data_IF_670123004100
#
_entry.id   IF_670123004100
#
_cell.length_a   1.000
_cell.length_b   1.000
_cell.length_c   1.000
_cell.angle_alpha   90.00
_cell.angle_beta   90.00
_cell.angle_gamma   90.00
#
_symmetry.space_group_name_H-M   'P 1'
#
loop_
_entity.id
_entity.type
_entity.pdbx_description
1 polymer ?
#
# COMPACT_ATOMS: atom_id res chain seq x y z
N UNK A 1 -47.66 13.89 2.35
CA UNK A 1 -48.14 13.79 3.81
C UNK A 1 -49.16 12.52 3.85
N UNK A 2 -49.54 12.38 5.07
CA UNK A 2 -50.14 11.00 5.03
C UNK A 2 -49.38 10.18 5.95
N UNK A 3 -49.08 10.49 7.20
CA UNK A 3 -49.88 10.12 8.64
C UNK A 3 -49.71 8.97 8.98
N UNK A 4 -48.97 8.26 9.58
CA UNK A 4 -49.11 7.15 11.03
C UNK A 4 -50.74 7.15 11.60
N UNK A 5 -51.00 6.49 11.57
CA UNK A 5 -51.72 6.23 13.13
C UNK A 5 -51.51 4.91 13.61
N UNK A 6 -51.79 4.53 14.93
CA UNK A 6 -51.97 3.79 15.75
C UNK A 6 -51.67 2.02 16.26
N UNK A 7 -50.45 2.53 17.04
CA UNK A 7 -51.30 1.61 18.84
C UNK A 7 -51.41 0.62 19.01
N UNK A 8 -50.63 -0.06 19.13
CA UNK A 8 -50.62 -1.61 19.65
C UNK A 8 -51.34 -1.90 21.12
N UNK A 9 -52.49 -2.40 21.03
CA UNK A 9 -53.48 -3.26 21.61
C UNK A 9 -52.41 -4.65 22.49
N UNK A 10 -52.66 -5.25 23.27
CA UNK A 10 -51.46 -6.15 23.64
C UNK A 10 -52.77 -6.86 24.12
N UNK A 11 -52.78 -8.33 23.33
CA UNK A 11 -53.44 -9.32 23.75
C UNK A 11 -52.68 -10.97 23.85
N UNK A 12 -52.99 -11.38 24.99
CA UNK A 12 -51.84 -12.68 25.53
C UNK A 12 -52.85 -13.63 24.65
N UNK A 13 -51.79 -14.60 24.54
CA UNK A 13 -52.05 -16.26 24.71
C UNK A 13 -51.92 -17.07 22.81
N UNK A 14 -50.68 -17.55 22.62
CA UNK A 14 -50.80 -19.05 23.07
C UNK A 14 -49.30 -19.48 22.16
N UNK A 15 -48.78 -20.56 23.14
CA UNK A 15 -47.51 -20.69 22.74
C UNK A 15 -47.43 -21.37 21.33
N UNK A 16 -46.61 -20.65 20.39
CA UNK A 16 -45.60 -21.31 19.64
C UNK A 16 -44.04 -21.30 19.38
N UNK A 17 -43.94 -22.19 19.61
CA UNK A 17 -42.54 -22.97 20.06
C UNK A 17 -41.89 -22.04 18.56
N UNK A 18 -41.66 -20.55 18.43
CA UNK A 18 -40.42 -20.23 17.83
C UNK A 18 -38.93 -20.99 17.66
N UNK A 19 -38.92 -22.22 16.95
CA UNK A 19 -37.29 -22.36 16.35
C UNK A 19 -36.44 -20.70 16.14
N UNK A 20 -35.97 -20.46 17.10
CA UNK A 20 -35.34 -19.49 16.27
C UNK A 20 -34.10 -20.29 15.59
N UNK A 21 -33.90 -20.22 14.04
CA UNK A 21 -33.07 -20.57 13.31
C UNK A 21 -31.97 -19.44 14.06
N UNK A 22 -30.90 -19.32 15.05
CA UNK A 22 -29.92 -18.59 14.93
C UNK A 22 -29.45 -19.17 13.77
N UNK A 23 -29.21 -18.80 12.46
CA UNK A 23 -28.43 -18.44 11.55
C UNK A 23 -26.77 -18.20 12.45
N UNK A 24 -26.07 -18.96 12.79
CA UNK A 24 -24.65 -18.53 13.43
C UNK A 24 -23.99 -17.49 11.98
N UNK A 25 -24.07 -16.26 11.73
CA UNK A 25 -23.25 -15.76 10.62
C UNK A 25 -21.91 -15.70 11.30
N UNK A 26 -21.30 -16.73 10.77
CA UNK A 26 -19.83 -16.68 10.67
C UNK A 26 -19.37 -15.76 9.76
N UNK A 27 -19.20 -14.39 10.57
CA UNK A 27 -18.19 -13.25 9.80
C UNK A 27 -17.20 -14.55 9.76
N UNK A 28 -16.88 -14.72 8.64
CA UNK A 28 -15.28 -15.12 8.41
C UNK A 28 -15.01 -14.15 8.03
N UNK A 29 -14.18 -13.44 8.29
CA UNK A 29 -13.12 -12.01 8.02
C UNK A 29 -12.26 -12.40 6.89
N UNK A 30 -12.94 -12.72 5.20
CA UNK A 30 -11.89 -13.19 4.13
C UNK A 30 -12.10 -11.59 3.63
N UNK A 31 -10.98 -10.91 3.57
CA UNK A 31 -10.77 -9.57 2.90
C UNK A 31 -10.58 -10.10 1.76
N UNK A 32 -11.96 -9.98 0.70
CA UNK A 32 -12.27 -10.05 -0.22
C UNK A 32 -12.00 -9.44 -1.07
N UNK A 33 -11.45 -9.27 -2.44
CA UNK A 33 -11.06 -8.37 -3.41
C UNK A 33 -11.95 -8.10 -3.86
N UNK A 34 -12.77 -6.48 -4.30
CA UNK A 34 -13.94 -6.19 -4.80
C UNK A 34 -13.43 -5.78 -6.02
N UNK A 35 -14.58 -5.74 -7.17
CA UNK A 35 -14.58 -5.62 -8.46
C UNK A 35 -15.86 -4.33 -8.57
N UNK A 36 -15.72 -3.73 -9.36
CA UNK A 36 -17.14 -2.61 -9.45
C UNK A 36 -18.03 -3.61 -10.39
N UNK A 37 -19.48 -3.37 -9.60
CA UNK A 37 -20.20 -3.83 -10.99
C UNK A 37 -20.49 -3.63 -12.09
N UNK A 38 -19.68 -2.28 -12.22
CA UNK A 38 -19.69 -2.16 -13.81
C UNK A 38 -18.93 -2.54 -14.65
N UNK A 39 -18.06 -3.58 -14.32
CA UNK A 39 -16.72 -4.32 -14.85
C UNK A 39 -16.86 -5.27 -14.70
N UNK A 40 -16.18 -6.57 -14.80
CA UNK A 40 -16.21 -7.86 -15.54
C UNK A 40 -14.86 -8.43 -15.76
N UNK A 41 -14.44 -9.75 -14.67
CA UNK A 41 -13.40 -10.35 -15.27
C UNK A 41 -13.50 -10.94 -16.66
N UNK A 42 -12.47 -11.17 -17.32
CA UNK A 42 -12.67 -12.13 -18.69
C UNK A 42 -11.23 -13.03 -18.81
N UNK A 43 -10.95 -13.70 -19.62
CA UNK A 43 -9.97 -14.22 -19.90
C UNK A 43 -9.31 -13.71 -20.89
N UNK A 44 -8.22 -13.29 -20.75
CA UNK A 44 -7.09 -12.66 -21.70
C UNK A 44 -5.81 -13.46 -22.94
N UNK A 45 -6.07 -13.69 -23.81
CA UNK A 45 -5.15 -14.47 -24.49
C UNK A 45 -3.59 -13.32 -24.54
N UNK A 46 -3.03 -14.68 -23.65
CA UNK A 46 -1.23 -14.63 -23.38
C UNK A 46 -0.95 -13.32 -21.96
N UNK A 47 -2.20 -12.90 -21.47
CA UNK A 47 -2.33 -12.16 -20.30
C UNK A 47 -3.35 -12.12 -18.84
N UNK A 48 -3.55 -13.80 -18.92
CA UNK A 48 -4.57 -14.36 -17.79
C UNK A 48 -5.65 -13.82 -17.79
N UNK A 49 -6.12 -12.93 -17.08
CA UNK A 49 -7.48 -12.64 -17.35
C UNK A 49 -7.17 -10.92 -17.00
N UNK A 50 -8.60 -10.00 -17.05
CA UNK A 50 -8.20 -8.88 -17.59
C UNK A 50 -9.75 -8.69 -16.89
N UNK A 51 -9.94 -6.76 -16.49
CA UNK A 51 -11.15 -6.28 -16.16
C UNK A 51 -11.62 -5.34 -17.01
N UNK A 52 -13.01 -5.85 -17.95
CA UNK A 52 -13.21 -4.56 -18.89
C UNK A 52 -14.88 -4.14 -18.14
N UNK A 53 -14.95 -2.49 -18.44
CA UNK A 53 -16.31 -2.28 -18.16
C UNK A 53 -17.85 -2.78 -18.90
N UNK A 54 -19.01 -3.10 -18.52
CA UNK A 54 -19.36 -3.28 -19.17
C UNK A 54 -20.77 -2.22 -18.36
N UNK A 55 -20.92 -1.05 -17.78
CA UNK A 55 -21.25 0.04 -18.21
C UNK A 55 -20.45 1.49 -17.91
N UNK A 56 -21.01 2.55 -18.25
CA UNK A 56 -19.83 3.64 -18.17
C UNK A 56 -19.53 3.79 -16.81
N UNK A 57 -18.44 4.02 -16.40
CA UNK A 57 -18.11 3.78 -15.30
C UNK A 57 -17.49 5.60 -15.10
N UNK A 58 -17.91 6.34 -14.25
CA UNK A 58 -17.53 7.71 -13.64
C UNK A 58 -16.00 8.06 -13.40
N UNK A 59 -15.23 9.09 -13.82
CA UNK A 59 -13.98 9.63 -13.06
C UNK A 59 -14.06 9.32 -11.47
N UNK A 60 -13.16 9.12 -10.75
CA UNK A 60 -13.42 9.20 -9.30
C UNK A 60 -13.81 7.86 -8.41
N UNK A 61 -14.47 6.53 -9.60
CA UNK A 61 -15.24 5.47 -9.02
C UNK A 61 -14.08 4.90 -8.59
N UNK A 62 -14.13 4.45 -7.44
CA UNK A 62 -13.58 2.79 -6.63
C UNK A 62 -13.87 1.96 -8.21
N UNK A 63 -12.70 1.39 -8.80
CA UNK A 63 -13.12 0.14 -9.86
C UNK A 63 -12.34 -1.51 -9.03
N UNK A 64 -11.93 -1.10 -8.60
CA UNK A 64 -11.15 -2.14 -7.35
C UNK A 64 -11.09 -1.51 -5.94
N UNK A 65 -11.16 -2.90 -5.28
CA UNK A 65 -9.86 -2.93 -4.22
C UNK A 65 -9.46 -3.82 -3.84
N UNK A 66 -8.14 -3.86 -3.38
CA UNK A 66 -6.94 -5.46 -3.14
C UNK A 66 -7.72 -5.55 -1.27
N UNK A 67 -8.30 -6.72 -1.21
CA UNK A 67 -8.38 -7.42 0.08
C UNK A 67 -7.10 -8.06 0.35
N UNK A 68 -7.12 -8.82 1.55
CA UNK A 68 -6.24 -9.36 1.90
C UNK A 68 -5.46 -9.80 3.47
N UNK A 69 -4.65 -10.09 3.05
CA UNK A 69 -3.67 -10.82 4.60
C UNK A 69 -2.53 -9.88 5.03
N UNK A 70 -2.86 -8.78 5.54
CA UNK A 70 -1.04 -7.81 5.46
C UNK A 70 -0.16 -8.85 6.13
N UNK A 71 1.00 -9.12 5.43
CA UNK A 71 2.29 -9.99 5.32
C UNK A 71 3.44 -8.96 5.45
N UNK A 72 4.25 -9.08 6.06
CA UNK A 72 5.58 -8.77 6.13
C UNK A 72 6.56 -9.46 4.39
N UNK A 73 7.43 -8.74 3.79
CA UNK A 73 8.26 -9.37 2.89
C UNK A 73 8.60 -10.59 3.30
N UNK A 74 9.26 -11.35 4.09
CA UNK A 74 9.31 -12.43 4.35
C UNK A 74 8.63 -13.46 4.49
N UNK A 75 7.61 -12.99 4.71
CA UNK A 75 6.27 -14.42 5.32
C UNK A 75 5.66 -14.31 3.24
N UNK A 76 5.66 -13.05 2.89
CA UNK A 76 4.95 -12.83 1.51
C UNK A 76 5.48 -13.60 0.65
N UNK A 77 6.93 -13.78 0.13
CA UNK A 77 7.43 -14.47 -0.47
C UNK A 77 7.53 -15.91 -0.16
N UNK A 78 6.78 -15.98 1.06
CA UNK A 78 6.86 -17.72 0.82
C UNK A 78 5.51 -18.63 0.41
N UNK A 79 4.71 -17.99 -0.73
CA UNK A 79 3.33 -17.65 -1.44
C UNK A 79 3.86 -18.17 -2.65
N UNK A 80 3.18 -18.69 -3.41
CA UNK A 80 3.57 -18.87 -5.27
C UNK A 80 3.25 -17.71 -5.74
N UNK A 81 4.18 -17.87 -6.92
CA UNK A 81 4.17 -16.62 -8.18
C UNK A 81 2.73 -15.99 -8.43
N UNK A 82 1.88 -16.63 -8.90
CA UNK A 82 0.42 -16.89 -9.14
C UNK A 82 -0.26 -15.89 -7.89
N UNK A 83 -0.04 -16.28 -6.92
CA UNK A 83 -1.01 -15.53 -5.59
C UNK A 83 -0.17 -14.10 -5.66
N UNK A 84 1.23 -14.21 -5.83
CA UNK A 84 1.90 -12.97 -5.56
C UNK A 84 1.26 -12.07 -6.48
N UNK A 85 1.29 -12.53 -7.60
CA UNK A 85 1.29 -11.74 -8.65
C UNK A 85 -0.37 -10.60 -8.52
N UNK A 86 -1.35 -11.00 -7.62
CA UNK A 86 -2.63 -10.91 -7.53
C UNK A 86 -2.52 -9.86 -6.45
N UNK A 87 -1.40 -9.78 -5.47
CA UNK A 87 -1.42 -8.95 -4.58
C UNK A 87 -0.91 -7.57 -4.35
N UNK A 88 -1.09 -6.93 -3.36
CA UNK A 88 -0.73 -5.49 -3.75
C UNK A 88 0.07 -5.05 -2.65
N UNK A 89 1.21 -4.48 -2.55
CA UNK A 89 2.54 -3.62 -1.91
C UNK A 89 1.58 -2.12 -1.11
N UNK A 90 1.16 -2.20 0.35
CA UNK A 90 0.48 -1.26 0.86
C UNK A 90 1.24 -0.22 1.66
N UNK A 91 2.64 -0.79 2.47
CA UNK A 91 3.27 -0.15 3.00
C UNK A 91 5.03 -0.73 2.64
N UNK A 92 6.24 0.18 3.26
CA UNK A 92 7.44 -0.32 2.92
C UNK A 92 7.91 -2.12 3.14
N UNK A 93 7.31 -2.65 4.24
CA UNK A 93 7.25 -4.05 4.38
C UNK A 93 6.04 -4.71 4.63
N UNK A 94 5.23 -4.26 3.81
CA UNK A 94 3.78 -4.63 4.10
C UNK A 94 3.14 -5.13 2.73
N UNK A 95 2.47 -6.16 2.54
CA UNK A 95 1.66 -6.35 1.78
C UNK A 95 0.48 -6.83 1.93
N UNK A 96 -0.15 -6.93 1.07
CA UNK A 96 -1.80 -7.65 1.25
C UNK A 96 -1.61 -8.87 0.18
N UNK A 97 -1.67 -9.67 0.82
CA UNK A 97 -2.00 -11.12 0.23
C UNK A 97 -3.07 -11.58 0.06
N UNK A 98 -3.59 -11.70 -1.31
CA UNK A 98 -4.81 -12.25 -1.78
C UNK A 98 -5.20 -13.15 -1.45
N UNK A 99 -6.53 -13.28 -2.26
CA UNK A 99 -7.16 -14.44 -1.36
C UNK A 99 -6.55 -15.85 -2.29
N UNK A 100 -6.79 -16.91 -1.63
CA UNK A 100 -6.01 -18.55 -2.39
C UNK A 100 -6.88 -19.07 -3.57
N UNK A 101 -7.96 -18.46 -3.78
CA UNK A 101 -8.23 -18.32 -5.09
C UNK A 101 -8.50 -17.19 -5.95
N UNK A 102 -8.23 -16.93 -7.03
CA UNK A 102 -8.69 -15.91 -8.19
C UNK A 102 -9.83 -15.18 -8.21
N UNK A 103 -9.96 -13.98 -7.39
CA UNK A 103 -11.48 -13.36 -7.31
C UNK A 103 -11.66 -12.47 -8.55
N UNK A 104 -12.52 -11.98 -8.91
CA UNK A 104 -12.90 -10.76 -10.07
C UNK A 104 -11.64 -9.46 -10.09
N UNK A 105 -12.01 -8.84 -8.17
CA UNK A 105 -10.83 -7.83 -8.16
C UNK A 105 -9.54 -8.16 -8.72
N UNK A 106 -9.18 -9.30 -8.29
CA UNK A 106 -7.31 -9.78 -9.07
C UNK A 106 -6.87 -9.45 -10.40
N UNK A 107 -8.25 -8.88 -11.38
CA UNK A 107 -7.71 -8.98 -12.65
C UNK A 107 -7.85 -7.45 -12.94
N UNK A 108 -6.85 -6.39 -12.43
CA UNK A 108 -6.64 -5.31 -13.17
C UNK A 108 -5.27 -5.48 -13.37
N UNK A 109 -5.20 -5.43 -14.80
CA UNK A 109 -3.83 -5.55 -15.39
C UNK A 109 -2.84 -4.37 -15.30
N UNK A 110 -1.27 -4.28 -15.45
CA UNK A 110 -0.49 -2.83 -16.10
C UNK A 110 -1.09 -2.48 -17.53
N UNK A 111 -1.02 -1.51 -17.52
CA UNK A 111 -0.70 -0.62 -18.90
C UNK A 111 0.31 0.58 -18.40
N UNK A 112 1.15 1.15 -19.28
CA UNK A 112 1.79 2.28 -19.47
C UNK A 112 0.75 3.53 -19.24
N UNK A 113 0.51 3.07 -20.21
CA UNK A 113 -0.95 4.57 -20.38
C UNK A 113 -2.40 3.94 -20.06
N UNK A 114 -2.62 3.98 -18.24
CA UNK A 114 -3.76 3.28 -18.02
C UNK A 114 -5.02 4.37 -17.69
N UNK A 115 -5.70 3.70 -17.70
CA UNK A 115 -7.14 4.73 -17.23
C UNK A 115 -7.47 4.66 -15.63
N UNK A 116 -7.00 3.90 -14.73
CA UNK A 116 -6.94 4.05 -13.39
C UNK A 116 -5.85 4.27 -12.64
N UNK A 117 -6.18 4.55 -11.68
CA UNK A 117 -4.91 4.73 -10.51
C UNK A 117 -5.34 4.92 -9.59
N UNK A 118 -3.92 4.47 -8.48
CA UNK A 118 -4.49 4.39 -6.96
C UNK A 118 -5.47 5.51 -6.17
N UNK A 119 -6.24 5.78 -5.38
CA UNK A 119 -7.52 5.88 -4.89
C UNK A 119 -7.13 5.96 -3.38
N UNK A 120 -6.34 4.86 -2.73
CA UNK A 120 -5.82 4.76 -1.75
C UNK A 120 -4.45 3.85 -1.49
N UNK A 121 -4.54 3.48 -0.04
CA UNK A 121 -3.07 2.30 -0.54
C UNK A 121 -3.90 0.98 -1.05
N UNK A 122 -4.89 0.58 -1.00
CA UNK A 122 -5.51 -0.46 -1.67
C UNK A 122 -6.70 -0.56 -2.71
N UNK A 123 -6.63 0.46 -2.95
CA UNK A 123 -7.84 1.01 -3.99
C UNK A 123 -7.49 1.76 -5.05
N UNK A 124 -8.10 1.24 -6.23
CA UNK A 124 -8.07 1.81 -7.41
C UNK A 124 -9.36 2.18 -8.07
N UNK A 125 -8.93 3.65 -8.40
CA UNK A 125 -10.21 4.43 -9.12
C UNK A 125 -9.94 4.37 -10.72
N UNK A 126 -11.11 4.90 -11.04
CA UNK A 126 -11.29 5.53 -12.58
C UNK A 126 -10.06 7.18 -12.43
N UNK A 127 -9.26 7.53 -13.50
CA UNK A 127 -8.76 8.76 -13.39
C UNK A 127 -9.69 9.49 -14.50
N UNK A 128 -10.36 8.74 -15.39
CA UNK A 128 -11.08 9.78 -16.61
C UNK A 128 -12.35 9.03 -16.77
N UNK A 129 -13.60 9.24 -17.26
CA UNK A 129 -14.51 8.61 -17.59
C UNK A 129 -14.42 7.48 -18.60
N UNK A 130 -14.86 6.06 -18.52
CA UNK A 130 -14.43 5.12 -18.82
C UNK A 130 -15.47 4.49 -19.71
N UNK A 131 -15.43 4.51 -20.87
CA UNK A 131 -16.78 3.86 -21.74
C UNK A 131 -16.63 2.41 -21.64
N UNK A 132 -18.09 1.78 -22.38
CA UNK A 132 -17.94 0.30 -22.41
C UNK A 132 -17.11 -0.03 -23.44
N UNK A 133 -16.72 -1.42 -22.47
CA UNK A 133 -15.72 -2.26 -23.48
C UNK A 133 -14.46 -1.90 -22.89
N UNK A 134 -14.34 -0.61 -22.59
CA UNK A 134 -13.19 0.02 -22.19
C UNK A 134 -11.90 -1.47 -21.25
N UNK A 135 -10.67 -1.78 -21.32
CA UNK A 135 -10.07 -2.54 -20.53
C UNK A 135 -9.70 -1.58 -18.77
N UNK A 136 -9.95 -2.07 -17.74
CA UNK A 136 -9.25 -1.31 -16.46
C UNK A 136 -7.98 -1.84 -16.01
N UNK A 137 -7.18 -0.80 -16.38
CA UNK A 137 -5.95 -0.52 -16.31
C UNK A 137 -5.30 0.47 -15.54
N UNK A 138 -4.18 0.27 -14.15
CA UNK A 138 -3.66 0.90 -13.50
C UNK A 138 -2.19 0.23 -14.61
N UNK A 139 -1.05 1.80 -14.03
CA UNK A 139 0.52 1.53 -13.79
C UNK A 139 0.79 0.79 -12.07
N UNK A 140 1.62 0.28 -12.62
CA UNK A 140 1.90 -0.82 -11.51
C UNK A 140 3.25 -0.10 -10.81
N UNK A 141 3.62 1.23 -11.42
CA UNK A 141 4.78 1.90 -10.52
C UNK A 141 3.62 3.11 -9.85
N UNK A 142 2.90 2.98 -9.68
CA UNK A 142 1.61 3.67 -8.77
C UNK A 142 1.55 2.92 -7.13
N UNK A 143 1.76 1.90 -7.20
CA UNK A 143 1.49 1.20 -6.51
C UNK A 143 3.14 0.29 -5.58
N UNK A 144 4.13 -0.17 -7.08
CA UNK A 144 4.72 -0.97 -6.65
C UNK A 144 6.59 -0.65 -5.75
N UNK A 145 6.85 -0.70 -4.68
CA UNK A 145 7.96 0.02 -4.62
C UNK A 145 9.17 -1.31 -3.98
N UNK A 146 9.21 -2.66 -4.60
CA UNK A 146 10.03 -3.62 -4.68
C UNK A 146 9.74 -4.29 -5.78
N UNK A 147 10.75 -5.51 -6.13
CA UNK A 147 10.90 -6.54 -6.79
C UNK A 147 10.38 -7.63 -7.15
N UNK A 148 9.08 -7.76 -6.40
CA UNK A 148 8.21 -8.71 -6.16
C UNK A 148 7.25 -9.30 -7.28
N UNK A 149 6.45 -8.00 -8.03
CA UNK A 149 6.09 -8.42 -9.29
C UNK A 149 7.02 -7.99 -10.70
N UNK A 150 8.25 -8.05 -10.66
CA UNK A 150 8.41 -7.53 -12.40
C UNK A 150 8.47 -8.54 -13.41
N UNK A 151 8.26 -7.83 -14.22
CA UNK A 151 7.59 -8.67 -15.46
C UNK A 151 8.03 -7.82 -16.94
N UNK A 152 8.47 -8.80 -18.12
CA UNK A 152 8.85 -7.51 -19.50
C UNK A 152 7.23 -7.60 -19.33
N UNK A 153 6.65 -5.98 -20.13
CA UNK A 153 5.47 -5.22 -20.33
C UNK A 153 5.03 -5.95 -21.79
N UNK A 154 4.10 -6.36 -22.22
CA UNK A 154 3.37 -6.15 -23.36
C UNK A 154 1.78 -5.41 -23.42
N UNK A 155 1.74 -4.58 -22.67
CA UNK A 155 0.80 -3.64 -22.50
C UNK A 155 0.09 -3.28 -23.99
N UNK A 156 0.86 -2.94 -25.07
CA UNK A 156 0.78 -2.48 -26.34
C UNK A 156 0.38 -0.93 -26.18
N UNK A 157 0.33 -0.15 -25.17
CA UNK A 157 0.21 1.03 -25.31
C UNK A 157 1.86 1.85 -26.48
N UNK A 158 1.14 2.85 -26.89
CA UNK A 158 2.37 3.84 -27.55
C UNK A 158 3.78 3.85 -26.94
N UNK A 159 3.42 4.37 -25.46
CA UNK A 159 4.44 4.45 -24.49
C UNK A 159 5.17 3.52 -23.46
N UNK A 160 4.97 2.47 -24.24
CA UNK A 160 5.02 0.72 -23.66
C UNK A 160 7.02 0.87 -22.97
N UNK A 161 7.17 0.79 -21.89
CA UNK A 161 8.33 0.64 -21.36
C UNK A 161 8.88 -0.68 -21.41
N UNK A 162 9.04 -1.49 -22.24
CA UNK A 162 9.06 -3.23 -22.07
C UNK A 162 9.27 -4.12 -21.03
N UNK A 163 9.44 -2.99 -19.95
CA UNK A 163 9.46 -4.13 -18.65
C UNK A 163 8.98 -2.62 -17.72
N UNK A 164 8.41 -3.97 -16.53
CA UNK A 164 8.01 -2.73 -14.75
C UNK A 164 8.94 -3.19 -14.37
N UNK A 165 9.28 -2.63 -13.81
CA UNK A 165 10.55 -3.10 -11.97
C UNK A 165 9.54 -2.04 -10.92
N UNK A 166 10.03 -2.80 -9.49
CA UNK A 166 9.53 -1.98 -8.29
C UNK A 166 10.58 -0.80 -8.06
N UNK A 167 11.15 -0.11 -9.03
CA UNK A 167 12.06 1.40 -9.00
C UNK A 167 11.51 2.44 -9.65
N UNK A 168 10.40 1.58 -10.64
CA UNK A 168 9.84 2.92 -11.72
C UNK A 168 9.35 3.70 -10.72
N UNK A 169 8.68 3.97 -9.78
CA UNK A 169 8.12 5.25 -9.23
C UNK A 169 9.00 5.59 -9.07
N UNK A 170 10.29 6.00 -8.96
CA UNK A 170 11.52 6.92 -8.58
C UNK A 170 11.84 7.45 -9.58
N UNK A 171 10.62 7.18 -11.29
CA UNK A 171 11.39 7.98 -12.29
C UNK A 171 9.91 9.08 -12.43
N UNK A 172 11.12 10.48 -13.17
CA UNK A 172 10.44 11.80 -12.95
C UNK A 172 8.95 11.92 -13.86
N UNK A 173 8.84 11.21 -14.82
CA UNK A 173 7.96 11.37 -16.54
C UNK A 173 6.87 10.40 -15.57
N UNK A 174 6.87 9.38 -14.92
CA UNK A 174 6.22 8.76 -14.50
C UNK A 174 5.17 9.48 -13.24
N UNK A 175 6.33 10.42 -12.34
CA UNK A 175 5.75 11.32 -11.10
C UNK A 175 4.59 12.12 -11.66
N UNK A 176 5.39 13.23 -12.73
CA UNK A 176 4.76 14.14 -13.57
C UNK A 176 3.49 13.54 -13.90
N UNK A 177 3.56 12.29 -14.93
CA UNK A 177 2.12 12.02 -15.42
C UNK A 177 1.09 11.09 -14.29
N UNK A 178 1.40 10.29 -13.61
CA UNK A 178 0.53 9.95 -12.60
C UNK A 178 0.12 10.76 -11.19
N UNK A 179 0.40 11.76 -11.08
CA UNK A 179 0.47 12.88 -10.35
C UNK A 179 -0.82 12.88 -9.51
N UNK A 180 -1.10 12.42 -8.49
CA UNK A 180 -2.32 12.76 -7.48
C UNK A 180 -2.54 10.88 -7.34
N UNK A 181 -1.95 9.84 -8.03
CA UNK A 181 -2.73 8.41 -8.16
C UNK A 181 -1.72 7.57 -7.80
N UNK A 182 -0.80 8.17 -6.92
CA UNK A 182 0.66 7.46 -6.07
C UNK A 182 -0.29 6.89 -4.85
N UNK A 183 0.34 5.42 -4.66
CA UNK A 183 -0.16 4.77 -3.30
C UNK A 183 0.00 5.70 -2.18
N UNK A 184 -0.14 5.86 -0.93
CA UNK A 184 0.29 7.08 0.08
C UNK A 184 1.48 6.41 0.69
N UNK A 185 1.90 5.26 0.48
CA UNK A 185 3.38 4.78 1.06
C UNK A 185 4.34 5.53 -0.06
N UNK A 186 4.00 5.20 -1.48
CA UNK A 186 5.24 5.76 -2.54
C UNK A 186 5.23 7.38 -1.95
N UNK A 187 3.86 8.04 -2.32
CA UNK A 187 4.39 9.23 -2.04
C UNK A 187 5.37 9.51 -0.68
N UNK A 188 5.26 9.18 0.71
CA UNK A 188 5.82 9.31 1.44
C UNK A 188 7.24 8.98 1.36
N UNK A 189 7.86 8.21 0.32
CA UNK A 189 8.68 7.61 -0.30
C UNK A 189 9.25 8.58 -1.02
N UNK A 190 8.60 9.56 -2.08
CA UNK A 190 9.14 10.81 -2.70
C UNK A 190 9.04 11.72 -2.15
N UNK A 191 8.40 12.16 -1.25
CA UNK A 191 8.71 13.05 -0.50
C UNK A 191 9.89 13.39 0.90
N UNK A 192 10.00 11.80 0.98
CA UNK A 192 11.15 11.56 2.17
C UNK A 192 12.81 11.53 0.85
N UNK A 193 12.33 11.09 0.13
CA UNK A 193 13.76 11.12 -1.07
C UNK A 193 14.21 12.85 -1.49
N UNK A 194 12.88 14.02 -1.52
CA UNK A 194 13.10 15.09 -1.64
C UNK A 194 14.01 15.39 -0.71
N UNK A 195 13.55 15.56 0.28
CA UNK A 195 13.54 15.45 2.22
C UNK A 195 15.27 15.62 2.84
N UNK A 196 15.17 14.02 2.83
CA UNK A 196 16.58 13.62 2.81
C UNK A 196 17.89 14.35 2.75
N UNK A 197 18.50 14.56 3.99
CA UNK A 197 20.09 15.37 4.04
C UNK A 197 20.87 14.63 4.94
N UNK A 198 21.96 14.51 4.67
CA UNK A 198 23.49 14.48 5.61
C UNK A 198 23.53 15.60 6.56
N UNK A 199 23.58 14.96 7.79
CA UNK A 199 23.52 15.94 9.02
C UNK A 199 24.02 17.07 8.60
N UNK A 200 23.64 18.28 9.27
CA UNK A 200 24.38 19.88 9.32
C UNK A 200 25.70 19.33 10.59
N UNK A 201 26.60 20.52 10.68
CA UNK A 201 26.89 20.86 12.09
C UNK A 201 26.20 20.90 13.50
N UNK A 202 25.16 22.28 12.83
CA UNK A 202 23.76 22.75 14.20
C UNK A 202 23.19 20.77 14.20
N UNK A 203 22.62 20.08 13.51
CA UNK A 203 22.12 18.80 13.66
C UNK A 203 22.79 17.90 14.55
N UNK A 204 24.43 18.07 14.12
CA UNK A 204 25.26 16.91 14.78
C UNK A 204 25.28 17.69 16.24
N UNK A 205 25.59 19.01 16.36
CA UNK A 205 25.42 19.19 17.52
C UNK A 205 24.11 19.17 18.51
N UNK A 206 23.23 19.37 17.98
CA UNK A 206 21.85 18.67 18.68
C UNK A 206 21.54 17.53 19.12
N UNK A 207 22.33 16.43 18.35
CA UNK A 207 22.45 15.28 18.53
C UNK A 207 23.50 15.12 19.83
N UNK A 208 24.61 15.48 19.61
CA UNK A 208 25.95 14.91 20.77
C UNK A 208 24.81 15.64 21.99
N UNK A 209 24.87 16.84 22.09
CA UNK A 209 23.79 17.99 23.31
C UNK A 209 22.97 17.17 24.12
N UNK A 210 22.45 15.91 23.27
CA UNK A 210 20.85 15.53 23.54
C UNK A 210 21.23 13.96 24.23
N UNK A 211 22.10 13.34 23.38
CA UNK A 211 22.30 12.29 23.55
C UNK A 211 22.66 11.39 24.85
N UNK A 212 23.23 11.73 25.70
CA UNK A 212 23.19 12.09 27.35
C UNK A 212 22.43 11.72 28.12
N UNK A 213 21.44 12.36 27.81
CA UNK A 213 20.38 12.48 28.14
C UNK A 213 19.03 11.69 27.81
N UNK A 214 18.91 11.88 26.17
CA UNK A 214 17.74 11.04 25.74
C UNK A 214 17.89 10.72 25.21
N UNK A 215 18.85 9.13 24.19
CA UNK A 215 19.78 8.81 23.55
C UNK A 215 18.75 8.29 22.02
N UNK A 216 17.34 8.07 22.32
CA UNK A 216 16.64 7.34 21.51
C UNK A 216 15.82 8.67 20.78
N UNK A 217 15.80 9.87 21.20
CA UNK A 217 15.24 10.91 20.86
C UNK A 217 16.31 11.64 20.21
N UNK A 218 17.48 11.92 20.45
CA UNK A 218 18.63 12.39 19.58
C UNK A 218 19.21 11.54 18.38
N UNK A 219 18.97 10.34 18.46
CA UNK A 219 19.07 9.45 17.56
C UNK A 219 17.81 9.51 16.44
N UNK A 220 16.77 9.52 16.81
CA UNK A 220 15.63 9.88 16.05
C UNK A 220 15.52 11.31 15.44
N UNK A 221 15.79 12.26 15.95
CA UNK A 221 16.06 13.21 15.57
C UNK A 221 16.81 13.50 14.31
N UNK A 222 17.64 12.66 13.81
CA UNK A 222 19.05 12.55 13.47
C UNK A 222 18.98 11.78 12.28
N UNK A 223 18.34 10.64 12.71
CA UNK A 223 17.59 9.77 11.43
C UNK A 223 16.27 10.72 10.88
N UNK A 224 15.45 11.12 11.30
CA UNK A 224 14.35 11.94 10.31
C UNK A 224 14.88 12.77 9.28
N UNK A 225 16.09 13.62 9.61
CA UNK A 225 16.92 14.17 8.52
C UNK A 225 17.77 13.60 7.94
N UNK A 226 18.45 12.74 7.64
CA UNK A 226 19.18 11.50 6.95
C UNK A 226 18.07 11.05 6.23
N UNK A 227 16.93 10.79 6.64
CA UNK A 227 15.92 9.70 5.63
C UNK A 227 14.36 10.15 5.58
N UNK A 228 14.95 11.84 5.76
CA UNK A 228 13.40 12.67 5.46
C UNK A 228 11.95 12.36 5.60
N UNK A 229 12.14 12.26 7.10
CA UNK A 229 10.60 11.26 7.56
C UNK A 229 10.82 11.85 8.94
N UNK A 230 10.58 13.91 8.96
CA UNK A 230 10.49 14.35 10.15
C UNK A 230 9.06 14.20 11.37
N UNK A 231 8.03 13.29 10.87
CA UNK A 231 7.39 12.34 11.52
C UNK A 231 7.02 11.13 12.12
N UNK A 232 8.35 10.33 11.41
CA UNK A 232 8.22 9.46 12.12
C UNK A 232 8.94 8.48 13.66
N UNK A 233 8.58 7.80 13.95
CA UNK A 233 8.88 7.12 15.18
C UNK A 233 10.16 6.45 15.51
N UNK A 234 11.34 6.60 16.64
CA UNK A 234 12.79 5.70 16.38
C UNK A 234 12.65 4.41 16.03
N UNK A 235 11.71 3.93 16.40
CA UNK A 235 11.16 2.15 15.61
C UNK A 235 11.19 2.19 14.39
N UNK A 236 10.14 3.15 13.50
CA UNK A 236 9.91 3.12 12.32
C UNK A 236 11.67 4.07 11.58
N UNK A 237 12.00 4.51 11.76
CA UNK A 237 13.57 5.07 11.53
C UNK A 237 14.33 4.15 11.21
N UNK A 238 14.45 3.19 12.31
CA UNK A 238 15.61 2.06 12.61
C UNK A 238 14.86 1.21 11.52
N UNK A 239 14.18 0.75 11.42
CA UNK A 239 13.70 -0.38 10.23
C UNK A 239 13.53 0.32 9.42
N UNK A 240 13.64 1.41 8.97
CA UNK A 240 14.05 1.85 7.69
C UNK A 240 15.53 2.11 7.11
N UNK A 241 16.18 2.56 8.17
CA UNK A 241 17.54 2.94 7.82
C UNK A 241 17.88 1.76 7.15
N UNK A 242 19.00 2.36 6.03
CA UNK A 242 20.30 0.98 5.62
C UNK A 242 21.29 0.02 6.73
N UNK A 243 21.18 0.78 8.05
CA UNK A 243 21.93 0.09 9.14
C UNK A 243 22.44 -1.15 8.91
N UNK A 244 23.67 -1.56 9.42
CA UNK A 244 23.73 -2.84 9.64
C UNK A 244 22.58 -3.32 10.54
N UNK A 245 21.67 -4.66 9.98
CA UNK A 245 20.94 -5.48 10.75
C UNK A 245 20.91 -5.77 11.96
N UNK A 246 22.40 -6.71 11.60
CA UNK A 246 23.03 -6.81 13.11
C UNK A 246 22.64 -6.02 14.97
N UNK A 247 22.96 -4.41 14.04
CA UNK A 247 22.56 -3.22 15.02
C UNK A 247 21.11 -3.13 15.38
N UNK A 248 20.24 -3.77 14.74
CA UNK A 248 18.58 -3.22 14.73
C UNK A 248 18.17 -3.78 15.81
N UNK A 249 18.41 -4.89 16.74
CA UNK A 249 17.26 -5.59 17.50
C UNK A 249 18.28 -4.88 18.92
N UNK A 250 19.46 -4.29 18.98
CA UNK A 250 20.15 -3.77 19.84
C UNK A 250 19.47 -2.31 19.91
N UNK A 251 19.30 -1.44 18.53
CA UNK A 251 18.98 -0.36 18.92
C UNK A 251 17.26 -0.32 19.43
N UNK A 252 16.31 -1.22 18.74
CA UNK A 252 15.10 -1.39 19.29
C UNK A 252 14.88 -1.64 21.36
N UNK A 253 16.34 -2.67 21.38
CA UNK A 253 16.00 -2.85 22.92
C UNK A 253 16.56 -1.31 23.41
N UNK A 254 17.72 -0.70 23.09
CA UNK A 254 17.84 0.73 23.86
C UNK A 254 19.28 0.22 24.24
N UNK A 255 19.57 -0.65 23.57
CA UNK A 255 21.40 -1.14 24.54
C UNK A 255 22.20 0.19 24.28
N UNK A 256 22.98 0.28 25.27
CA UNK A 256 24.09 1.54 24.60
C UNK A 256 25.02 1.34 23.89
N UNK A 257 25.49 0.90 24.26
CA UNK A 257 26.89 0.21 23.33
C UNK A 257 26.17 -0.09 21.12
N UNK A 258 24.83 -0.16 20.65
CA UNK A 258 24.25 -0.24 19.49
C UNK A 258 23.88 1.47 19.47
N UNK A 259 23.24 2.35 20.28
CA UNK A 259 23.09 3.49 20.39
C UNK A 259 24.26 4.76 20.35
N UNK A 260 25.65 4.34 20.86
CA UNK A 260 26.60 4.68 20.98
C UNK A 260 27.22 5.00 19.53
N UNK A 261 26.97 3.12 18.77
CA UNK A 261 27.44 3.03 17.60
C UNK A 261 26.42 3.95 16.10
N UNK A 262 25.50 3.86 16.62
CA UNK A 262 24.73 5.01 15.44
C UNK A 262 25.00 6.16 15.43
N UNK A 263 25.41 7.07 16.74
CA UNK A 263 25.47 8.39 17.07
C UNK A 263 26.60 8.42 16.59
N UNK A 264 27.99 7.49 16.41
CA UNK A 264 29.46 7.71 15.88
C UNK A 264 29.58 7.47 14.27
N UNK A 265 28.13 6.83 13.78
CA UNK A 265 28.47 6.20 12.58
C UNK A 265 27.54 7.86 11.77
N UNK A 266 26.54 8.42 11.98
CA UNK A 266 25.75 9.58 11.91
C UNK A 266 26.51 10.84 11.88
N UNK A 267 27.27 11.19 12.98
CA UNK A 267 28.91 11.63 12.97
C UNK A 267 29.76 11.61 12.05
N UNK A 268 29.95 10.78 11.57
CA UNK A 268 30.98 10.33 10.55
C UNK A 268 30.49 10.79 9.31
N UNK A 269 29.41 10.63 8.70
CA UNK A 269 28.57 10.35 7.82
C UNK A 269 27.77 11.73 7.53
N UNK A 270 28.21 12.75 8.46
CA UNK A 270 27.76 14.23 8.52
C UNK A 270 28.00 15.19 6.96
N UNK A 271 26.88 16.01 6.75
CA UNK A 271 27.77 17.10 5.77
C UNK A 271 28.63 18.02 5.99
N UNK A 272 29.75 18.29 5.33
CA UNK A 272 30.59 19.44 5.53
C UNK A 272 30.18 20.80 5.40
#
# INVERSE_FOLDING_TARGET
>A
MLKCPHAIRATTGRHGTFRTCRATVILRPMAENYLTPRAEMRPTIGAGFGSFAIAPIAAGTIVACFGGTPLDRASFDRHDADRRSRSIQIDEDTYLLGPPKREPGDAINHSCEPNCGMGGAAQVVAMRDIAVGETLTFDYAMADGSDYDEFACACGSTSCRGRVTGSDWQRADLQQRHGGYFSPYLVRRMHAARTARRLAKRDVETLLNTLDHDPIEALAAALRVVLGRPHSSFESLVGLSPIDTSWRSGLLAGHAAALDRLAAHLNEHRGF
#
